data_IF_625405770924
#
_entry.id   IF_625405770924
#
_cell.length_a   1.000
_cell.length_b   1.000
_cell.length_c   1.000
_cell.angle_alpha   90.00
_cell.angle_beta   90.00
_cell.angle_gamma   90.00
#
_symmetry.space_group_name_H-M   'P 1'
#
loop_
_entity.id
_entity.type
_entity.pdbx_description
1 polymer ?
#
# COMPACT_ATOMS: atom_id res chain seq x y z
N UNK A 1 -18.92 -13.80 -2.23
CA UNK A 1 -18.82 -13.40 -3.39
C UNK A 1 -19.32 -12.02 -4.04
N UNK A 2 -19.05 -11.52 -5.12
CA UNK A 2 -19.08 -10.05 -5.26
C UNK A 2 -21.02 -10.08 -6.08
N UNK A 3 -21.53 -11.87 -6.21
CA UNK A 3 -23.28 -12.05 -6.12
C UNK A 3 -23.58 -11.65 -5.23
N UNK A 4 -23.61 -12.08 -4.12
CA UNK A 4 -24.18 -12.41 -2.86
C UNK A 4 -24.15 -10.88 -1.99
N UNK A 5 -22.74 -10.05 -2.23
CA UNK A 5 -22.85 -8.80 -2.12
C UNK A 5 -23.82 -7.41 -2.92
N UNK A 6 -24.44 -8.35 -3.82
CA UNK A 6 -25.19 -7.45 -5.15
C UNK A 6 -26.74 -7.92 -4.99
N UNK A 7 -26.83 -9.29 -4.08
CA UNK A 7 -28.02 -9.22 -3.61
C UNK A 7 -28.47 -9.03 -2.11
N UNK A 8 -27.56 -8.30 -1.57
CA UNK A 8 -27.54 -7.53 0.05
C UNK A 8 -27.81 -6.11 -0.69
N UNK A 9 -27.47 -5.98 -1.60
CA UNK A 9 -27.49 -4.52 -1.41
C UNK A 9 -26.10 -3.49 -1.23
N UNK A 10 -25.02 -4.41 -1.33
CA UNK A 10 -23.54 -3.65 -0.48
C UNK A 10 -22.98 -2.99 -1.56
N UNK A 11 -22.72 -1.91 -0.93
CA UNK A 11 -21.84 -0.95 -2.10
C UNK A 11 -20.10 -1.56 -1.69
N UNK A 12 -19.33 -1.63 -2.65
CA UNK A 12 -17.74 -2.11 -3.12
C UNK A 12 -17.38 -0.56 -2.87
N UNK A 13 -16.51 -0.91 -2.44
CA UNK A 13 -15.81 0.40 -2.71
C UNK A 13 -14.29 0.30 -3.53
N UNK A 14 -13.50 -0.84 -3.43
CA UNK A 14 -12.22 -1.57 -4.27
C UNK A 14 -12.80 -2.59 -4.45
N UNK A 15 -12.04 -3.53 -4.95
CA UNK A 15 -11.64 -4.44 -5.37
C UNK A 15 -10.67 -4.97 -5.05
N UNK A 16 -10.38 -6.19 -4.19
CA UNK A 16 -8.77 -6.51 -4.04
C UNK A 16 -8.38 -7.53 -5.30
N UNK A 17 -7.84 -6.48 -6.44
CA UNK A 17 -7.51 -7.66 -7.82
C UNK A 17 -5.87 -9.09 -7.08
N UNK A 18 -5.24 -8.38 -6.29
CA UNK A 18 -4.03 -9.29 -6.10
C UNK A 18 -3.86 -8.63 -4.76
N UNK A 19 -2.96 -10.01 -4.01
CA UNK A 19 -2.00 -9.75 -2.70
C UNK A 19 -0.40 -10.55 -3.11
N UNK A 20 0.20 -9.80 -2.66
CA UNK A 20 1.56 -10.30 -3.01
C UNK A 20 1.93 -10.72 -0.93
N UNK A 21 2.97 -11.48 -0.98
CA UNK A 21 3.75 -11.55 0.33
C UNK A 21 4.95 -12.41 0.71
N UNK A 22 5.48 -11.52 1.61
CA UNK A 22 7.02 -12.17 1.12
C UNK A 22 7.47 -12.16 2.70
N UNK A 23 8.23 -13.51 2.89
CA UNK A 23 9.55 -13.59 4.26
C UNK A 23 10.70 -13.01 4.21
N UNK A 24 11.27 -11.99 4.21
CA UNK A 24 12.27 -11.23 3.48
C UNK A 24 13.17 -12.07 4.73
N UNK A 25 14.47 -12.34 4.21
CA UNK A 25 15.71 -12.58 4.94
C UNK A 25 16.60 -11.64 5.14
N UNK A 26 16.08 -10.45 6.15
CA UNK A 26 16.63 -8.81 5.77
C UNK A 26 18.43 -9.05 5.97
N UNK A 27 18.43 -10.15 6.77
CA UNK A 27 20.15 -10.97 7.22
C UNK A 27 21.14 -10.67 6.18
N UNK A 28 20.12 -11.01 5.11
CA UNK A 28 21.00 -11.78 3.52
C UNK A 28 20.57 -10.89 2.70
N UNK A 29 19.43 -10.18 2.33
CA UNK A 29 18.75 -9.55 1.42
C UNK A 29 18.71 -8.14 1.31
N UNK A 30 18.93 -7.40 0.27
CA UNK A 30 18.73 -5.81 0.05
C UNK A 30 17.33 -5.51 0.80
N UNK A 31 16.57 -5.47 1.69
CA UNK A 31 15.33 -5.00 1.52
C UNK A 31 14.91 -4.29 0.84
N UNK A 32 15.00 -2.77 0.71
CA UNK A 32 14.66 -2.20 -0.28
C UNK A 32 14.25 -2.41 -1.55
N UNK A 33 14.99 -3.18 -2.33
CA UNK A 33 15.14 -4.23 -4.04
C UNK A 33 14.31 -5.54 -3.36
N UNK A 34 14.11 -5.77 -2.24
CA UNK A 34 12.93 -7.24 -2.28
C UNK A 34 11.35 -6.56 -2.11
N UNK A 35 11.65 -5.62 -1.37
CA UNK A 35 10.32 -4.74 -1.20
C UNK A 35 9.81 -4.17 -2.57
N UNK A 36 10.88 -3.40 -3.23
CA UNK A 36 10.31 -2.55 -4.55
C UNK A 36 9.77 -3.64 -5.74
N UNK A 37 10.57 -5.12 -5.49
CA UNK A 37 9.74 -6.60 -6.26
C UNK A 37 9.04 -7.01 -5.96
N UNK A 38 8.30 -6.86 -4.58
CA UNK A 38 7.04 -6.86 -3.93
C UNK A 38 5.79 -6.23 -4.25
N UNK A 39 6.03 -5.03 -4.84
CA UNK A 39 5.60 -3.96 -4.97
C UNK A 39 4.86 -4.15 -6.57
N UNK A 40 6.24 -4.43 -7.50
CA UNK A 40 6.06 -4.91 -8.83
C UNK A 40 4.87 -5.86 -9.12
N UNK A 41 5.40 -6.81 -8.05
CA UNK A 41 4.64 -8.93 -7.79
C UNK A 41 2.95 -7.92 -8.60
N UNK A 42 2.93 -7.29 -7.25
CA UNK A 42 1.79 -7.20 -7.04
C UNK A 42 0.69 -6.07 -7.92
N UNK A 43 1.44 -5.22 -8.64
CA UNK A 43 1.09 -4.46 -9.58
C UNK A 43 1.33 -5.16 -10.80
N UNK A 44 1.26 -6.23 -11.10
CA UNK A 44 1.68 -6.46 -12.81
C UNK A 44 3.11 -6.52 -13.57
N UNK A 45 3.72 -5.98 -12.95
CA UNK A 45 5.49 -5.54 -13.15
C UNK A 45 4.95 -4.15 -13.60
N UNK A 46 4.22 -3.25 -13.13
CA UNK A 46 4.27 -2.07 -13.60
C UNK A 46 4.93 -1.15 -12.39
N UNK A 47 4.93 -0.09 -12.39
CA UNK A 47 5.74 0.94 -11.55
C UNK A 47 3.84 1.39 -10.84
N UNK A 48 3.36 1.43 -9.57
CA UNK A 48 2.46 1.87 -9.19
C UNK A 48 2.27 4.01 -9.31
N UNK A 49 1.31 4.51 -9.26
CA UNK A 49 1.04 5.69 -9.85
C UNK A 49 0.88 6.32 -7.81
N UNK A 50 0.10 5.31 -7.26
CA UNK A 50 -0.49 5.35 -5.59
C UNK A 50 -0.46 4.35 -4.89
N UNK A 51 0.50 4.64 -3.64
CA UNK A 51 0.64 3.68 -2.81
C UNK A 51 -0.17 4.28 -1.14
N UNK A 52 -0.56 3.58 -0.81
CA UNK A 52 -1.29 3.63 0.72
C UNK A 52 -0.32 2.45 1.62
N UNK A 53 1.08 3.52 2.40
CA UNK A 53 2.22 2.81 3.17
C UNK A 53 1.46 2.70 4.81
N UNK A 54 2.04 1.07 4.80
CA UNK A 54 1.83 0.60 6.21
C UNK A 54 2.56 -0.11 7.06
N UNK A 55 4.14 1.08 6.32
CA UNK A 55 5.07 0.91 6.77
C UNK A 55 5.18 1.03 8.60
N UNK A 56 5.98 0.05 9.67
CA UNK A 56 5.62 0.40 11.15
C UNK A 56 6.31 1.22 11.59
N UNK A 57 6.95 1.94 11.03
CA UNK A 57 7.41 3.06 11.58
C UNK A 57 9.15 3.32 11.92
N UNK A 58 9.47 1.72 11.50
CA UNK A 58 10.77 1.34 12.27
C UNK A 58 11.77 1.66 11.31
N UNK A 59 12.68 2.81 11.82
CA UNK A 59 13.33 3.54 11.08
C UNK A 59 14.10 2.57 9.87
N UNK A 60 14.62 1.58 9.91
CA UNK A 60 15.31 1.00 8.88
C UNK A 60 14.23 0.26 7.94
N UNK A 61 13.15 -0.28 8.76
CA UNK A 61 12.23 -1.40 7.49
C UNK A 61 11.59 0.20 7.07
N UNK A 62 11.11 1.17 7.50
CA UNK A 62 10.12 2.58 7.01
C UNK A 62 11.28 3.29 5.79
N UNK A 63 12.60 3.32 6.18
CA UNK A 63 13.50 4.18 5.00
C UNK A 63 13.79 2.90 3.75
N UNK A 64 13.85 1.62 3.85
CA UNK A 64 13.62 0.66 2.82
C UNK A 64 12.61 1.02 1.89
N UNK A 65 11.23 0.66 2.69
CA UNK A 65 10.19 0.94 1.40
C UNK A 65 10.22 2.12 1.29
N UNK A 66 10.28 3.39 1.77
CA UNK A 66 10.81 4.47 0.83
C UNK A 66 11.70 4.90 -0.69
N UNK A 67 12.80 3.80 0.42
CA UNK A 67 13.77 3.84 -1.62
C UNK A 67 13.64 2.96 -2.24
N UNK A 68 12.45 2.14 -1.87
CA UNK A 68 11.68 1.22 -2.65
C UNK A 68 10.47 2.19 -3.62
N UNK A 69 9.98 2.89 -2.65
CA UNK A 69 8.66 3.85 -3.19
C UNK A 69 9.53 4.75 -4.35
N UNK A 70 10.62 5.23 -3.75
CA UNK A 70 11.12 6.78 -4.36
C UNK A 70 12.03 6.12 -5.59
N UNK A 71 12.28 4.67 -5.85
CA UNK A 71 12.79 4.61 -7.22
C UNK A 71 11.97 3.89 -7.75
N UNK A 72 10.22 3.76 -7.82
CA UNK A 72 9.32 3.21 -8.40
C UNK A 72 8.80 5.08 -8.91
N UNK A 73 8.96 5.92 -8.65
CA UNK A 73 8.37 7.04 -8.92
C UNK A 73 6.93 7.45 -8.11
N UNK A 74 6.41 6.08 -7.42
CA UNK A 74 5.45 6.45 -6.99
C UNK A 74 5.26 7.29 -5.71
N UNK A 75 3.86 8.02 -5.71
CA UNK A 75 3.23 8.51 -4.90
C UNK A 75 2.65 8.04 -4.07
N UNK A 76 2.84 8.49 -2.39
CA UNK A 76 2.82 7.22 -1.31
C UNK A 76 2.01 8.36 -0.09
N UNK A 77 1.61 7.56 0.70
CA UNK A 77 1.03 8.09 2.40
C UNK A 77 1.48 7.00 3.18
N UNK A 78 2.08 7.30 4.02
CA UNK A 78 2.45 6.83 5.25
C UNK A 78 1.42 6.77 6.09
N UNK A 79 0.74 5.90 6.46
CA UNK A 79 -0.65 6.07 7.47
C UNK A 79 -0.23 6.01 8.74
N UNK A 80 0.80 5.45 8.97
CA UNK A 80 1.59 5.41 10.53
C UNK A 80 2.24 6.69 10.91
N UNK A 81 2.32 7.81 10.68
CA UNK A 81 2.57 8.90 10.83
C UNK A 81 1.50 9.63 11.42
N UNK A 82 0.11 9.45 11.48
CA UNK A 82 -0.74 9.73 11.63
C UNK A 82 -1.86 9.10 12.92
N UNK A 83 -1.62 8.22 12.43
CA UNK A 83 -2.01 6.80 13.64
C UNK A 83 -1.22 6.44 14.71
N UNK A 84 -0.03 6.45 14.71
CA UNK A 84 1.17 4.99 15.18
C UNK A 84 0.77 4.00 14.64
N UNK A 85 1.38 2.57 15.03
CA UNK A 85 1.30 1.45 14.22
C UNK A 85 0.30 0.43 15.16
N UNK A 86 -0.36 0.15 14.01
CA UNK A 86 -1.51 -0.27 14.82
C UNK A 86 -1.69 -2.08 14.80
N UNK A 87 -0.19 -2.79 14.36
CA UNK A 87 0.00 -3.76 14.34
C UNK A 87 -1.34 -4.77 13.32
N UNK A 88 -1.68 -6.06 13.48
CA UNK A 88 -2.73 -6.91 12.74
C UNK A 88 -3.40 -6.01 12.60
N UNK A 89 -3.91 -4.59 13.10
CA UNK A 89 -4.94 -3.95 12.39
C UNK A 89 -4.41 -2.87 11.43
N UNK A 90 -3.09 -2.76 10.79
CA UNK A 90 -2.23 -2.15 10.00
C UNK A 90 -2.55 -1.81 8.70
N UNK A 91 -2.50 -3.24 8.43
CA UNK A 91 -2.55 -3.34 7.09
C UNK A 91 -4.30 -3.55 6.65
N UNK A 92 -5.47 -3.93 7.43
CA UNK A 92 -6.66 -3.56 7.57
C UNK A 92 -7.16 -1.98 7.33
N UNK A 93 -6.55 -0.96 7.80
CA UNK A 93 -6.64 0.01 7.54
C UNK A 93 -6.13 0.69 6.93
N UNK A 94 -4.89 0.10 6.13
CA UNK A 94 -4.10 0.80 5.42
C UNK A 94 -5.19 0.90 3.77
N UNK A 95 -5.66 -0.46 3.99
CA UNK A 95 -6.37 -1.52 2.63
C UNK A 95 -7.92 -0.48 2.52
N UNK A 96 -8.19 -0.17 3.95
CA UNK A 96 -9.63 0.58 3.98
C UNK A 96 -9.49 1.75 3.35
N UNK A 97 -8.83 2.74 3.58
CA UNK A 97 -7.83 4.12 3.17
C UNK A 97 -7.55 3.94 1.58
N UNK A 98 -6.81 2.88 1.07
CA UNK A 98 -6.85 2.57 -0.05
C UNK A 98 -8.05 2.86 -0.85
N UNK A 99 -9.04 1.61 -0.50
CA UNK A 99 -10.39 1.59 -1.32
C UNK A 99 -11.08 2.86 -1.29
N UNK A 100 -11.45 3.47 -0.24
CA UNK A 100 -11.72 4.97 -0.58
C UNK A 100 -11.46 5.85 -1.67
N UNK A 101 -9.58 6.00 -1.56
CA UNK A 101 -9.53 6.73 -2.36
C UNK A 101 -9.27 6.24 -3.82
N UNK A 102 -9.64 5.28 -4.30
CA UNK A 102 -9.93 4.71 -5.42
C UNK A 102 -11.63 4.85 -5.84
N UNK A 103 -12.52 4.42 -4.75
CA UNK A 103 -13.47 4.87 -5.09
C UNK A 103 -14.16 6.45 -5.39
N UNK A 104 -13.45 7.20 -4.53
CA UNK A 104 -13.48 8.31 -4.55
C UNK A 104 -12.50 9.06 -6.08
N UNK A 105 -11.91 8.26 -6.49
CA UNK A 105 -11.11 8.73 -7.73
C UNK A 105 -9.92 10.10 -6.98
N UNK A 106 -9.33 9.95 -5.55
CA UNK A 106 -8.50 10.78 -5.06
C UNK A 106 -7.59 10.64 -4.10
N UNK A 107 -6.54 10.52 -4.69
CA UNK A 107 -5.61 10.70 -2.90
C UNK A 107 -5.91 11.22 -2.18
N UNK A 108 -5.91 10.92 -0.73
CA UNK A 108 -6.02 11.83 0.16
C UNK A 108 -4.96 12.48 0.30
N UNK A 109 -5.20 13.59 1.11
CA UNK A 109 -4.16 14.99 1.84
C UNK A 109 -2.74 14.22 1.83
N UNK A 110 -1.21 14.52 1.72
CA UNK A 110 -0.54 14.43 2.23
C UNK A 110 -0.31 14.12 3.82
N UNK A 111 0.04 13.73 4.45
CA UNK A 111 0.35 13.61 5.83
C UNK A 111 1.74 13.87 6.58
N UNK A 112 2.57 13.97 5.30
CA UNK A 112 3.92 14.77 5.99
C UNK A 112 4.46 15.58 4.60
N UNK A 113 5.15 16.20 5.21
CA UNK A 113 5.71 17.69 4.16
C UNK A 113 7.06 17.02 2.73
N UNK A 114 7.47 15.55 3.74
CA UNK A 114 7.65 14.59 2.62
C UNK A 114 7.03 14.09 1.32
N UNK A 115 5.95 14.15 1.61
CA UNK A 115 4.69 12.80 0.91
C UNK A 115 4.35 13.94 -0.31
N UNK A 116 5.03 13.37 -1.92
CA UNK A 116 4.71 14.79 -2.86
C UNK A 116 2.92 14.04 -3.16
N UNK A 117 2.35 15.35 -4.31
CA UNK A 117 0.72 14.75 -4.49
C UNK A 117 0.88 13.79 -5.44
N UNK A 118 -0.54 13.08 -5.35
CA UNK A 118 -0.58 12.19 -6.30
C UNK A 118 -1.30 12.92 -7.62
N UNK A 119 -0.51 13.07 -8.58
CA UNK A 119 -1.13 13.21 -9.49
C UNK A 119 -2.26 13.31 -9.98
N UNK A 120 -3.41 14.06 -10.53
CA UNK A 120 -4.46 12.79 -11.40
C UNK A 120 -5.52 12.35 -10.55
N UNK A 121 -6.01 11.67 -11.31
CA UNK A 121 -7.49 10.60 -11.07
C UNK A 121 -6.61 9.43 -10.25
N UNK A 122 -7.32 9.04 -9.18
CA UNK A 122 -6.47 7.54 -8.31
C UNK A 122 -7.66 6.31 -9.01
N UNK A 123 -7.35 5.52 -10.22
CA UNK A 123 -8.48 4.64 -10.65
C UNK A 123 -7.71 3.04 -9.86
N UNK A 124 -6.59 3.04 -9.29
CA UNK A 124 -5.63 1.58 -8.79
C UNK A 124 -4.75 2.25 -7.28
N UNK A 125 -4.83 1.73 -6.47
CA UNK A 125 -3.98 2.24 -5.62
C UNK A 125 -2.71 0.89 -5.04
N UNK A 126 -1.84 0.52 -4.55
CA UNK A 126 -1.04 -0.49 -4.05
C UNK A 126 -1.04 -0.02 -2.79
N UNK A 127 -0.92 -0.87 -1.53
CA UNK A 127 -1.25 -1.18 -0.55
C UNK A 127 -0.11 -1.78 -0.20
N UNK A 128 0.57 -1.22 0.81
CA UNK A 128 1.95 -1.61 1.59
C UNK A 128 2.14 -2.48 2.67
N UNK A 129 2.15 -3.30 3.55
CA UNK A 129 3.02 -2.93 4.45
C UNK A 129 4.31 -3.77 5.20
N UNK A 130 5.37 -3.29 5.48
CA UNK A 130 6.91 -3.67 6.18
C UNK A 130 6.49 -3.48 7.43
N UNK A 131 6.59 -4.49 8.40
CA UNK A 131 6.91 -4.92 9.81
C UNK A 131 8.39 -4.39 10.16
N UNK A 132 8.43 -3.97 11.76
CA UNK A 132 9.47 -3.74 12.59
C UNK A 132 10.47 -4.61 11.83
N UNK A 133 10.25 -5.99 12.57
CA UNK A 133 11.46 -6.96 12.18
C UNK A 133 11.10 -7.82 11.41
N UNK A 134 9.64 -7.91 10.68
CA UNK A 134 9.38 -9.42 9.63
C UNK A 134 8.23 -8.89 9.18
N UNK A 135 7.44 -9.30 7.89
CA UNK A 135 6.15 -9.16 7.66
C UNK A 135 6.44 -8.03 6.38
N UNK A 136 6.05 -8.62 5.00
CA UNK A 136 6.46 -7.44 4.13
C UNK A 136 5.09 -8.00 3.22
N UNK A 137 4.54 -6.98 2.52
CA UNK A 137 2.88 -7.42 1.45
C UNK A 137 2.59 -6.39 1.01
N UNK A 138 1.79 -6.46 -0.33
CA UNK A 138 1.53 -5.38 -0.89
C UNK A 138 -0.07 -5.78 -1.09
N UNK A 139 -0.91 -5.45 -1.42
CA UNK A 139 -2.02 -5.67 -2.51
C UNK A 139 -2.47 -4.42 -3.02
N UNK A 140 -2.83 -5.06 -4.69
CA UNK A 140 -3.55 -4.00 -5.79
C UNK A 140 -4.50 -4.08 -5.31
N UNK A 141 -5.66 -2.62 -5.23
CA UNK A 141 -6.72 -2.22 -5.41
C UNK A 141 -7.38 -1.99 -6.50
N UNK A 142 -8.14 -1.87 -7.27
CA UNK A 142 -8.59 -1.25 -8.23
C UNK A 142 -10.31 -1.05 -8.29
N UNK A 143 -10.68 -0.04 -9.14
CA UNK A 143 -12.32 0.65 -9.14
C UNK A 143 -13.13 -1.00 -9.50
N UNK A 144 -14.48 -1.08 -8.78
CA UNK A 144 -14.95 -1.91 -9.19
C UNK A 144 -16.09 -1.24 -10.37
#
# INVERSE_FOLDING_TARGET
NAEHAAKRGARAYAEVAGIESAQIRRDNADLANAVRELVLAANDGKNPSYVVSGASGAHAATAAEKTALDALSASYRGISGLTGHLREAQFPLALALAAISVWKGEAFAPLDASEKDAGGPVSEAIVTIVGATRAEGAAKLVRV
#
